data_IF_344601199594
#
_entry.id   IF_344601199594
#
_cell.length_a   1.000
_cell.length_b   1.000
_cell.length_c   1.000
_cell.angle_alpha   90.00
_cell.angle_beta   90.00
_cell.angle_gamma   90.00
#
_symmetry.space_group_name_H-M   'P 1'
#
loop_
_entity.id
_entity.type
_entity.pdbx_description
1 polymer ?
#
# COMPACT_ATOMS: atom_id res chain seq x y z
N UNK A 1 11.26 26.18 -14.74
CA UNK A 1 9.80 26.40 -14.38
C UNK A 1 9.34 25.34 -13.47
N UNK A 2 9.31 25.81 -12.07
CA UNK A 2 8.45 24.63 -10.66
C UNK A 2 7.70 24.46 -11.07
N UNK A 3 7.03 23.28 -11.31
CA UNK A 3 5.42 22.91 -11.57
C UNK A 3 5.38 22.28 -9.73
N UNK A 4 4.76 23.76 -9.19
CA UNK A 4 4.19 24.10 -8.34
C UNK A 4 2.87 22.82 -8.04
N UNK A 5 2.66 21.63 -7.81
CA UNK A 5 1.54 21.10 -7.95
C UNK A 5 0.80 21.16 -6.36
N UNK A 6 -0.59 21.51 -6.42
CA UNK A 6 -1.37 22.44 -4.63
C UNK A 6 -2.00 20.77 -4.11
N UNK A 7 -0.66 20.73 -3.00
CA UNK A 7 -1.85 20.28 -1.99
C UNK A 7 -2.91 21.53 -1.36
N UNK A 8 -3.78 21.02 -0.74
CA UNK A 8 -4.94 22.06 -0.52
C UNK A 8 -4.18 22.59 1.53
N UNK A 9 -3.72 24.04 1.37
CA UNK A 9 -4.07 24.54 2.45
C UNK A 9 -5.40 24.75 2.95
N UNK A 10 -5.27 24.09 4.15
CA UNK A 10 -6.65 23.98 4.68
C UNK A 10 -6.31 25.15 6.25
N UNK A 11 -7.01 25.72 6.61
CA UNK A 11 -7.48 26.79 7.83
C UNK A 11 -7.07 26.07 9.04
N UNK A 12 -6.80 26.61 10.31
CA UNK A 12 -6.82 26.26 11.73
C UNK A 12 -8.32 25.88 12.23
N UNK A 13 -9.23 27.16 11.27
CA UNK A 13 -10.50 26.94 11.56
C UNK A 13 -11.13 25.65 10.77
N UNK A 14 -11.07 25.20 9.59
CA UNK A 14 -11.33 23.82 8.88
C UNK A 14 -10.93 22.99 9.79
N UNK A 15 -9.54 22.65 10.71
CA UNK A 15 -9.11 20.90 11.55
C UNK A 15 -10.35 21.12 12.80
N UNK A 16 -10.38 22.54 13.28
CA UNK A 16 -11.13 22.37 14.59
C UNK A 16 -12.70 22.07 14.18
N UNK A 17 -13.30 22.40 13.27
CA UNK A 17 -14.38 22.30 12.70
C UNK A 17 -14.57 20.14 12.27
N UNK A 18 -13.41 19.97 11.81
CA UNK A 18 -13.15 18.88 11.19
C UNK A 18 -13.24 18.08 12.37
N UNK A 19 -12.34 17.91 13.38
CA UNK A 19 -12.05 16.54 14.34
C UNK A 19 -13.19 17.32 15.44
N UNK A 20 -13.76 18.27 15.56
CA UNK A 20 -14.58 18.38 16.53
C UNK A 20 -13.98 19.45 17.72
N UNK A 21 -13.25 19.82 17.51
CA UNK A 21 -12.26 20.47 18.83
C UNK A 21 -11.57 19.68 19.44
N UNK A 22 -10.75 18.54 18.33
CA UNK A 22 -10.29 17.47 19.00
C UNK A 22 -10.69 16.57 19.88
N UNK A 23 -11.90 16.56 19.69
CA UNK A 23 -12.71 15.16 20.34
C UNK A 23 -12.29 13.86 20.77
N UNK A 24 -11.72 13.69 22.02
CA UNK A 24 -10.84 12.40 22.39
C UNK A 24 -11.84 11.24 21.59
N UNK A 25 -12.95 11.22 21.02
CA UNK A 25 -13.66 10.20 20.75
C UNK A 25 -12.89 10.17 19.05
N UNK A 26 -12.88 10.85 18.58
CA UNK A 26 -12.28 10.65 16.93
C UNK A 26 -11.09 10.56 16.76
N UNK A 27 -10.00 10.42 18.44
CA UNK A 27 -8.78 10.32 18.19
C UNK A 27 -8.66 8.65 17.57
N UNK A 28 -7.82 8.62 16.68
CA UNK A 28 -7.21 6.90 16.04
C UNK A 28 -6.07 6.49 16.78
N UNK A 29 -4.66 7.73 17.12
CA UNK A 29 -3.90 6.99 17.43
C UNK A 29 -3.13 8.15 18.24
N UNK A 30 -2.15 7.97 18.85
CA UNK A 30 -1.39 8.93 19.62
C UNK A 30 0.22 8.08 19.54
N UNK A 31 1.42 8.86 18.64
CA UNK A 31 2.46 8.50 18.47
C UNK A 31 3.58 9.21 18.81
N UNK A 32 5.00 8.89 18.85
CA UNK A 32 5.64 9.97 19.31
C UNK A 32 5.69 11.22 18.61
N UNK A 33 5.26 11.22 17.24
CA UNK A 33 5.43 12.62 16.51
C UNK A 33 4.44 13.31 16.59
N UNK A 34 3.12 12.61 16.53
CA UNK A 34 1.84 13.35 16.72
C UNK A 34 0.84 12.66 16.98
N UNK A 35 -0.36 13.10 17.19
CA UNK A 35 -1.92 12.76 17.36
C UNK A 35 -2.43 12.57 15.94
N UNK A 36 -3.15 11.35 15.75
CA UNK A 36 -4.06 11.54 14.60
C UNK A 36 -5.05 11.42 15.09
N UNK A 37 -6.38 12.34 13.82
CA UNK A 37 -7.69 12.43 14.29
C UNK A 37 -8.55 11.99 13.37
N UNK A 38 -9.41 11.32 13.49
CA UNK A 38 -11.02 10.65 12.13
C UNK A 38 -11.24 12.15 12.36
N UNK A 39 -11.55 12.83 10.96
CA UNK A 39 -12.35 13.86 10.94
C UNK A 39 -12.80 13.71 9.53
N UNK A 40 -14.05 15.00 9.19
CA UNK A 40 -14.73 15.27 8.06
C UNK A 40 -14.69 16.83 7.36
N UNK A 41 -13.68 16.86 6.28
CA UNK A 41 -13.70 17.95 5.31
C UNK A 41 -14.00 17.85 3.98
N UNK A 42 -14.68 18.83 3.67
CA UNK A 42 -15.43 19.10 2.31
C UNK A 42 -15.78 17.43 2.07
N UNK A 43 -17.03 17.23 2.30
CA UNK A 43 -17.88 16.25 2.27
C UNK A 43 -16.99 15.00 2.23
N UNK A 44 -15.80 14.73 3.11
CA UNK A 44 -14.67 13.90 3.05
C UNK A 44 -14.52 13.18 4.27
N UNK A 45 -14.28 11.99 3.98
CA UNK A 45 -13.51 11.73 5.69
C UNK A 45 -12.49 11.41 5.55
N UNK A 46 -11.66 11.55 6.38
CA UNK A 46 -9.91 12.25 6.86
C UNK A 46 -9.46 11.58 7.69
N UNK A 47 -8.02 11.59 7.68
CA UNK A 47 -6.96 11.40 9.07
C UNK A 47 -6.66 12.47 8.92
N UNK A 48 -6.61 12.98 10.07
CA UNK A 48 -5.34 14.58 10.41
C UNK A 48 -4.66 14.04 11.25
N UNK A 49 -3.14 13.97 10.74
CA UNK A 49 -2.33 14.17 11.79
C UNK A 49 -1.56 15.20 12.18
N UNK A 50 -2.10 15.86 13.65
CA UNK A 50 -0.99 16.78 14.32
C UNK A 50 -0.04 16.51 15.15
N UNK A 51 1.04 17.27 14.41
CA UNK A 51 2.42 17.26 14.48
C UNK A 51 2.66 17.90 15.94
N UNK A 52 3.37 17.18 16.90
CA UNK A 52 3.73 17.55 18.33
C UNK A 52 5.05 18.93 18.08
N UNK A 53 4.50 20.32 18.29
CA UNK A 53 5.68 21.27 17.76
C UNK A 53 7.12 21.35 19.06
N UNK A 54 6.99 20.18 19.85
CA UNK A 54 8.13 20.25 20.66
C UNK A 54 9.29 19.72 20.04
N UNK A 55 9.10 18.34 19.48
CA UNK A 55 10.13 17.41 18.85
C UNK A 55 10.81 18.63 17.60
N UNK A 56 12.55 18.77 18.37
CA UNK A 56 12.89 19.37 17.26
C UNK A 56 12.95 18.87 15.76
N UNK A 57 12.35 18.23 15.20
CA UNK A 57 12.10 17.49 14.12
C UNK A 57 10.30 17.85 13.36
N UNK A 58 9.51 18.16 13.95
CA UNK A 58 8.54 18.48 14.04
C UNK A 58 7.93 19.10 12.58
N UNK A 59 8.55 20.65 12.59
CA UNK A 59 8.24 21.76 11.41
C UNK A 59 9.60 21.00 9.97
N UNK A 60 10.56 20.36 10.50
CA UNK A 60 11.33 19.53 9.26
C UNK A 60 10.87 18.30 8.76
N UNK A 61 10.08 17.45 9.66
CA UNK A 61 9.53 16.74 9.17
C UNK A 61 8.24 16.64 8.48
N UNK A 62 7.39 17.68 8.92
CA UNK A 62 6.18 18.66 8.36
C UNK A 62 6.90 18.75 6.72
N UNK A 63 7.60 19.55 6.61
CA UNK A 63 8.10 20.07 5.21
C UNK A 63 8.60 18.70 4.62
N UNK A 64 9.06 17.82 4.99
CA UNK A 64 10.00 16.85 4.22
C UNK A 64 8.56 15.67 3.56
N UNK A 65 7.67 15.61 4.59
CA UNK A 65 6.45 14.73 4.32
C UNK A 65 5.59 15.66 3.05
N UNK A 66 5.54 16.53 3.25
CA UNK A 66 5.11 17.44 2.40
C UNK A 66 5.88 17.20 0.74
N UNK A 67 6.77 17.53 0.86
CA UNK A 67 8.14 17.62 -0.27
C UNK A 67 7.92 16.40 -0.80
N UNK A 68 7.85 15.28 0.24
CA UNK A 68 7.94 13.73 -0.78
C UNK A 68 6.56 13.43 -1.36
N UNK A 69 5.55 13.65 -0.49
CA UNK A 69 4.20 13.04 -0.61
C UNK A 69 3.71 14.02 -1.86
N UNK A 70 3.91 15.71 -2.11
CA UNK A 70 3.23 16.14 -3.30
C UNK A 70 4.07 15.52 -4.46
N UNK A 71 5.31 14.78 -4.64
CA UNK A 71 5.95 14.70 -5.50
C UNK A 71 5.66 12.91 -6.01
N UNK A 72 5.49 11.78 -4.79
CA UNK A 72 4.58 10.71 -5.21
C UNK A 72 3.18 10.73 -5.54
N UNK A 73 3.06 9.74 -6.48
CA UNK A 73 1.91 9.29 -7.06
C UNK A 73 2.19 8.05 -7.23
N UNK A 74 1.13 6.81 -6.29
CA UNK A 74 1.39 5.57 -6.54
C UNK A 74 0.08 5.09 -5.59
N UNK A 75 -0.77 4.04 -6.33
CA UNK A 75 -1.82 2.95 -5.81
C UNK A 75 -1.31 2.78 -4.19
N UNK A 76 -0.44 2.59 -4.20
CA UNK A 76 -0.27 1.96 -2.86
C UNK A 76 0.64 2.74 -1.70
N UNK A 77 0.47 4.38 -1.85
CA UNK A 77 0.95 5.29 -1.34
C UNK A 77 -0.15 5.77 -0.71
N UNK A 78 -0.19 6.37 0.69
CA UNK A 78 -1.58 7.07 1.28
C UNK A 78 -1.53 8.77 0.87
N UNK A 79 -2.44 8.99 0.31
CA UNK A 79 -2.74 10.10 -0.23
C UNK A 79 -3.04 11.32 0.57
N UNK A 80 -1.64 12.14 0.55
CA UNK A 80 -2.05 13.69 0.81
C UNK A 80 -3.10 14.55 0.64
N UNK A 81 -3.80 14.78 1.10
CA UNK A 81 -5.10 15.98 0.48
C UNK A 81 -5.24 17.05 0.56
N UNK A 82 -4.01 17.43 2.02
CA UNK A 82 -3.68 18.93 2.42
C UNK A 82 -3.12 19.06 3.60
N UNK A 83 -2.79 20.08 3.77
CA UNK A 83 -1.93 20.52 4.94
C UNK A 83 -2.41 21.55 5.69
N UNK A 84 -2.26 21.75 7.02
CA UNK A 84 -2.41 23.23 7.90
C UNK A 84 -1.40 23.73 8.47
N UNK A 85 -0.16 24.32 7.85
CA UNK A 85 0.67 24.49 8.25
C UNK A 85 1.36 25.38 9.42
N UNK A 86 -0.18 26.22 10.30
CA UNK A 86 0.02 27.06 10.99
C UNK A 86 -0.35 25.85 12.22
N UNK A 87 0.00 25.17 12.18
CA UNK A 87 -0.47 24.18 13.60
C UNK A 87 0.29 22.30 13.25
N UNK A 88 1.22 22.90 11.79
CA UNK A 88 1.90 21.39 11.32
C UNK A 88 0.63 20.45 11.66
N UNK A 89 -0.60 20.56 10.62
CA UNK A 89 -1.16 19.46 10.75
C UNK A 89 -1.24 18.72 9.22
N UNK A 90 -1.24 17.44 8.95
CA UNK A 90 -1.43 16.78 7.68
C UNK A 90 -2.46 16.31 7.52
N UNK A 91 -3.32 15.95 6.21
CA UNK A 91 -4.59 15.71 6.02
C UNK A 91 -4.74 14.51 4.84
N UNK A 92 -5.01 13.37 5.41
CA UNK A 92 -4.92 12.39 4.05
C UNK A 92 -5.89 11.61 4.20
N UNK A 93 -6.50 10.78 3.45
CA UNK A 93 -7.54 10.10 2.87
C UNK A 93 -7.80 9.00 4.45
N UNK A 94 -8.79 8.37 4.85
CA UNK A 94 -9.16 8.22 5.80
C UNK A 94 -9.10 6.55 5.38
N UNK A 95 -8.47 5.45 6.02
CA UNK A 95 -8.71 4.31 5.27
C UNK A 95 -9.44 3.24 6.85
N UNK A 96 -10.32 2.73 6.07
CA UNK A 96 -11.09 2.26 7.67
C UNK A 96 -10.86 0.95 7.92
N UNK A 97 -10.12 0.07 7.40
CA UNK A 97 -9.37 -1.51 8.09
C UNK A 97 -8.04 -0.77 8.57
N UNK A 98 -7.86 0.17 9.14
CA UNK A 98 -6.40 0.77 10.02
C UNK A 98 -5.16 0.31 9.73
N UNK A 99 -4.29 -0.07 10.24
CA UNK A 99 -3.47 -0.52 10.35
C UNK A 99 -2.83 -2.21 9.58
N UNK A 100 -1.95 -2.45 9.28
CA UNK A 100 -1.92 -4.31 9.51
C UNK A 100 -1.66 -4.39 10.72
N UNK A 101 -0.74 -3.78 11.50
CA UNK A 101 -0.67 -4.08 12.71
C UNK A 101 -2.46 -4.51 13.81
N UNK A 102 -2.95 -3.82 13.75
CA UNK A 102 -4.71 -3.40 14.18
C UNK A 102 -5.28 -4.99 13.70
N UNK A 103 -4.69 -5.28 12.34
CA UNK A 103 -5.68 -6.77 11.46
C UNK A 103 -4.83 -7.77 12.01
N UNK A 104 -3.83 -7.83 12.06
CA UNK A 104 -2.51 -8.94 12.68
C UNK A 104 -3.26 -9.30 13.89
N UNK A 105 -3.04 -8.27 14.46
CA UNK A 105 -3.63 -8.53 16.63
C UNK A 105 -5.36 -8.86 16.20
N UNK A 106 -6.21 -8.35 15.18
CA UNK A 106 -7.48 -8.60 15.53
C UNK A 106 -8.08 -7.94 16.02
N UNK A 107 -7.58 -6.35 16.16
CA UNK A 107 -7.87 -5.49 17.31
C UNK A 107 -9.75 -4.82 16.77
N UNK A 108 -10.46 -4.88 17.80
CA UNK A 108 -11.66 -4.73 17.83
C UNK A 108 -12.82 -5.34 17.42
N UNK A 109 -12.27 -7.08 17.71
CA UNK A 109 -12.85 -8.32 16.95
C UNK A 109 -12.86 -8.36 15.36
N UNK A 110 -12.04 -7.76 14.94
CA UNK A 110 -11.96 -8.04 13.04
C UNK A 110 -11.68 -8.95 13.18
N UNK A 111 -12.00 -9.63 11.61
CA UNK A 111 -11.77 -11.28 11.79
C UNK A 111 -10.33 -11.17 10.99
N UNK A 112 -9.76 -12.61 11.00
CA UNK A 112 -8.77 -12.85 10.37
C UNK A 112 -8.25 -11.99 9.46
N UNK A 113 -7.03 -12.16 8.56
CA UNK A 113 -6.84 -11.86 7.14
C UNK A 113 -6.92 -12.98 6.51
N UNK A 114 -7.23 -13.44 5.73
CA UNK A 114 -7.07 -14.61 5.15
C UNK A 114 -5.90 -14.73 4.33
N UNK A 115 -5.16 -15.69 4.21
CA UNK A 115 -3.77 -15.82 3.45
C UNK A 115 -3.45 -15.05 1.80
N UNK A 116 -4.88 -15.31 1.09
CA UNK A 116 -4.93 -14.82 -0.31
C UNK A 116 -5.06 -13.02 0.10
N UNK A 117 -5.13 -12.62 0.77
CA UNK A 117 -5.52 -11.28 1.40
C UNK A 117 -3.97 -10.70 2.18
N UNK A 118 -3.20 -11.73 2.83
CA UNK A 118 -2.43 -11.48 3.16
C UNK A 118 -0.43 -11.47 2.00
N UNK A 119 -0.94 -12.24 1.01
CA UNK A 119 -0.18 -12.17 -0.22
C UNK A 119 -0.54 -11.02 -1.35
N UNK A 120 -1.81 -10.81 -1.15
CA UNK A 120 -2.12 -9.67 -1.77
C UNK A 120 -1.46 -7.76 -1.10
N UNK A 121 -1.23 -7.94 -0.04
CA UNK A 121 -0.66 -7.15 1.02
C UNK A 121 0.71 -7.16 0.47
N UNK A 122 1.33 -7.75 0.85
CA UNK A 122 2.71 -8.85 0.39
C UNK A 122 3.05 -7.93 -1.06
N UNK A 123 2.31 -8.40 -1.95
CA UNK A 123 2.89 -7.69 -3.49
C UNK A 123 2.88 -6.13 -3.12
N UNK A 124 1.49 -5.50 -3.06
CA UNK A 124 1.14 -4.20 -3.06
C UNK A 124 2.28 -3.47 -2.65
N UNK A 125 2.93 -3.94 -1.42
CA UNK A 125 4.30 -3.32 -0.73
C UNK A 125 5.11 -3.81 -1.44
N UNK A 126 5.68 -4.68 -2.08
CA UNK A 126 6.58 -4.93 -2.83
C UNK A 126 6.69 -3.88 -4.07
N UNK A 127 5.19 -3.60 -4.25
CA UNK A 127 5.62 -2.66 -6.03
C UNK A 127 5.60 -1.14 -5.38
N UNK A 128 4.86 -0.73 -3.81
CA UNK A 128 5.15 0.41 -3.63
C UNK A 128 6.65 0.89 -3.40
N UNK A 129 7.39 -0.41 -2.43
CA UNK A 129 9.36 -0.18 -2.10
C UNK A 129 9.60 -0.16 -3.63
N UNK A 130 9.73 -0.75 -4.75
CA UNK A 130 9.81 -0.95 -5.85
C UNK A 130 9.79 0.71 -6.66
N UNK A 131 8.71 1.08 -6.32
CA UNK A 131 8.50 2.19 -6.91
C UNK A 131 9.44 3.46 -5.76
N UNK A 132 9.18 3.35 -4.94
CA UNK A 132 9.90 4.79 -4.24
C UNK A 132 11.48 4.68 -4.23
N UNK A 133 12.00 3.04 -4.68
CA UNK A 133 13.28 2.94 -4.17
C UNK A 133 13.83 3.11 -6.11
N UNK A 134 13.31 2.98 -7.05
CA UNK A 134 13.77 3.24 -8.10
C UNK A 134 13.01 4.69 -8.87
N UNK A 135 12.76 5.78 -8.43
CA UNK A 135 12.34 7.14 -7.92
C UNK A 135 13.87 7.49 -8.88
N UNK A 136 13.48 8.28 -9.88
CA UNK A 136 14.42 8.65 -11.16
C UNK A 136 14.98 10.14 -10.72
N UNK A 137 14.88 10.74 -9.97
CA UNK A 137 15.54 11.88 -8.81
C UNK A 137 16.47 11.64 -8.13
N UNK A 138 15.93 10.52 -6.92
CA UNK A 138 16.78 10.12 -6.13
C UNK A 138 15.98 9.07 -5.46
N UNK A 139 16.64 7.94 -5.31
CA UNK A 139 16.00 7.05 -4.46
C UNK A 139 15.75 7.09 -3.17
N UNK A 140 14.33 6.69 -2.57
CA UNK A 140 13.57 7.33 -1.70
C UNK A 140 13.58 5.84 -0.46
N UNK A 141 14.43 5.72 0.51
CA UNK A 141 14.41 4.86 1.50
C UNK A 141 13.42 5.29 2.90
N UNK A 142 12.45 3.93 2.33
CA UNK A 142 11.42 4.58 3.98
C UNK A 142 11.56 4.47 5.35
N UNK A 143 12.39 3.39 5.29
CA UNK A 143 13.30 3.68 6.80
C UNK A 143 12.82 3.09 7.91
N UNK A 144 11.36 3.44 8.22
CA UNK A 144 10.44 3.09 9.29
C UNK A 144 9.22 2.04 8.92
N UNK A 145 9.55 0.90 8.28
CA UNK A 145 8.42 0.11 7.47
C UNK A 145 7.94 -1.25 8.73
N UNK A 146 6.95 -0.87 8.66
CA UNK A 146 6.74 -2.08 9.93
C UNK A 146 5.22 -1.50 9.49
N UNK A 147 4.74 -2.94 10.31
CA UNK A 147 2.79 -3.45 10.68
C UNK A 147 2.17 -1.61 10.60
N UNK A 148 2.46 -1.16 11.29
CA UNK A 148 1.84 0.03 11.74
C UNK A 148 1.59 0.81 10.84
N UNK A 149 2.69 1.20 10.05
CA UNK A 149 3.04 1.87 8.61
C UNK A 149 2.35 1.62 7.46
N UNK A 150 1.35 0.68 7.27
CA UNK A 150 1.17 -0.20 6.53
C UNK A 150 -0.56 -0.28 6.84
N UNK A 151 -1.08 0.73 5.87
CA UNK A 151 -2.97 0.84 6.15
C UNK A 151 -3.30 0.35 5.19
N UNK A 152 -4.50 -0.04 5.40
CA UNK A 152 -5.55 -0.75 4.61
C UNK A 152 -6.72 -0.18 4.01
N UNK A 153 -6.94 -0.18 3.00
CA UNK A 153 -8.41 0.73 2.08
C UNK A 153 -9.78 -0.05 2.47
N UNK A 154 -10.81 0.60 2.01
CA UNK A 154 -11.80 -0.67 2.42
C UNK A 154 -11.67 -1.84 1.86
N UNK A 155 -11.27 -2.25 0.66
CA UNK A 155 -10.88 -3.25 0.02
C UNK A 155 -9.68 -4.07 0.35
N UNK A 156 -8.79 -3.94 1.62
CA UNK A 156 -8.04 -4.49 2.19
C UNK A 156 -6.29 -4.04 0.87
N UNK A 157 -7.08 -3.35 0.33
CA UNK A 157 -5.67 -3.00 -0.54
C UNK A 157 -4.81 -2.09 0.45
N UNK A 158 -3.33 -2.30 0.19
CA UNK A 158 -2.35 -1.68 1.25
C UNK A 158 -1.76 -0.44 0.43
N UNK A 159 -1.87 0.59 1.60
CA UNK A 159 -1.17 1.90 1.14
C UNK A 159 0.16 2.13 2.55
N UNK A 160 1.23 2.46 2.01
CA UNK A 160 2.39 2.68 2.64
C UNK A 160 2.04 4.75 3.25
N UNK A 161 2.07 4.62 4.43
CA UNK A 161 2.40 6.03 4.88
C UNK A 161 3.38 5.93 5.90
N UNK A 162 3.61 7.04 5.91
CA UNK A 162 4.94 8.43 6.66
C UNK A 162 6.84 7.37 5.69
N UNK A 163 6.13 7.47 4.19
CA UNK A 163 7.45 7.76 3.73
C UNK A 163 8.57 8.82 4.07
N UNK A 164 9.65 8.50 3.82
CA UNK A 164 10.78 9.20 4.54
C UNK A 164 10.59 9.63 5.80
N UNK A 165 9.83 9.25 6.86
CA UNK A 165 9.85 9.87 7.70
C UNK A 165 10.58 8.28 8.17
N UNK A 166 11.57 8.82 8.95
CA UNK A 166 12.91 7.62 9.49
C UNK A 166 13.28 7.44 10.64
N UNK A 167 12.99 7.01 11.80
CA UNK A 167 12.81 7.25 13.46
C UNK A 167 14.38 7.39 13.41
N UNK A 168 15.05 8.62 13.67
CA UNK A 168 16.28 9.02 13.77
C UNK A 168 16.14 8.55 15.46
N UNK A 169 15.43 8.82 16.06
CA UNK A 169 15.45 9.29 17.84
C UNK A 169 15.32 7.42 18.01
N UNK A 170 14.87 6.44 17.38
CA UNK A 170 14.94 4.83 17.90
C UNK A 170 16.72 4.61 17.33
N UNK A 171 17.31 5.14 16.58
CA UNK A 171 18.90 4.87 16.73
C UNK A 171 19.60 5.46 17.93
N UNK A 172 18.97 6.75 18.64
CA UNK A 172 19.56 7.14 19.75
C UNK A 172 18.84 6.24 20.69
N UNK A 173 17.89 5.88 20.89
CA UNK A 173 17.25 5.49 22.25
C UNK A 173 17.41 3.76 22.28
N UNK A 174 18.22 3.22 21.03
CA UNK A 174 18.43 1.63 20.92
C UNK A 174 20.07 2.21 21.50
N UNK A 175 20.28 2.69 21.36
CA UNK A 175 22.43 3.65 21.60
C UNK A 175 22.16 3.44 23.68
N UNK A 176 20.92 3.68 24.36
CA UNK A 176 20.55 4.47 25.09
C UNK A 176 20.04 2.98 26.28
N UNK A 177 18.81 2.14 25.89
CA UNK A 177 17.85 1.35 26.14
C UNK A 177 18.62 0.01 25.93
N UNK A 178 19.11 -0.76 25.10
CA UNK A 178 19.51 -1.58 24.25
C UNK A 178 18.48 -2.42 23.91
N UNK A 179 16.99 -1.73 23.52
CA UNK A 179 15.69 -2.23 22.49
C UNK A 179 16.24 -2.03 21.39
N UNK A 180 16.23 -2.30 20.23
CA UNK A 180 16.09 -1.84 18.85
C UNK A 180 14.90 -2.92 18.25
N UNK A 181 14.23 -1.99 17.95
CA UNK A 181 12.69 -2.16 16.84
C UNK A 181 13.62 -3.26 16.02
N UNK A 182 12.53 -4.66 16.22
CA UNK A 182 13.02 -5.86 15.44
C UNK A 182 13.24 -5.56 13.71
N UNK A 183 12.15 -4.70 13.14
CA UNK A 183 12.49 -4.00 11.95
C UNK A 183 13.37 -3.39 11.34
N UNK A 184 14.42 -3.08 12.17
CA UNK A 184 15.43 -2.01 11.92
C UNK A 184 16.79 -3.41 11.73
N UNK A 185 17.16 -2.61 9.96
CA UNK A 185 18.08 -3.44 9.42
C UNK A 185 19.47 -3.71 10.63
N UNK A 186 20.13 -4.33 10.91
CA UNK A 186 21.24 -4.64 11.92
C UNK A 186 22.34 -3.89 11.45
N UNK A 187 22.70 -3.88 10.40
CA UNK A 187 23.92 -3.23 9.20
C UNK A 187 23.97 -1.90 9.61
N UNK A 188 22.41 -1.44 9.88
CA UNK A 188 22.07 -0.09 9.53
C UNK A 188 22.39 0.34 10.97
N UNK A 189 22.12 -0.32 12.13
CA UNK A 189 22.02 -0.37 13.64
C UNK A 189 23.70 0.17 13.93
N UNK A 190 24.30 -1.04 13.04
CA UNK A 190 26.05 -0.83 13.18
C UNK A 190 26.39 0.30 12.52
N UNK A 191 25.81 0.27 11.37
CA UNK A 191 27.25 1.56 10.40
C UNK A 191 25.93 3.21 10.14
N UNK A 192 24.84 2.88 10.83
CA UNK A 192 24.29 4.31 10.64
C UNK A 192 23.76 4.57 9.13
N UNK A 193 24.19 3.86 8.60
CA UNK A 193 23.98 4.07 7.01
C UNK A 193 22.75 3.17 6.40
N UNK A 194 21.54 3.97 6.03
CA UNK A 194 19.92 3.75 5.45
C UNK A 194 20.31 3.91 4.03
N UNK A 195 19.84 2.41 3.66
CA UNK A 195 19.99 2.52 2.39
C UNK A 195 18.57 1.46 1.72
N UNK A 196 18.25 1.50 0.64
CA UNK A 196 16.87 0.53 0.43
C UNK A 196 17.21 -0.64 0.65
N UNK A 197 18.19 -1.55 0.56
CA UNK A 197 18.31 -2.77 1.52
C UNK A 197 17.68 -2.91 2.72
N UNK A 198 17.92 -1.84 3.77
CA UNK A 198 17.06 -2.27 4.76
C UNK A 198 15.60 -2.05 5.12
N UNK A 199 14.70 -1.55 4.03
CA UNK A 199 14.08 -1.57 3.64
C UNK A 199 13.43 -3.30 3.51
N UNK A 200 14.08 -3.50 3.04
CA UNK A 200 14.03 -5.39 2.50
C UNK A 200 14.32 -6.12 3.23
N UNK A 201 15.24 -5.48 4.69
CA UNK A 201 15.29 -6.33 6.30
C UNK A 201 13.97 -6.46 6.30
N UNK A 202 13.13 -5.01 6.38
CA UNK A 202 12.39 -4.57 7.05
C UNK A 202 11.00 -5.84 6.92
N UNK A 203 10.78 -5.46 5.41
CA UNK A 203 9.66 -6.05 4.66
C UNK A 203 9.90 -7.95 5.14
N UNK A 204 10.94 -8.68 4.69
CA UNK A 204 11.24 -9.66 5.08
C UNK A 204 10.79 -9.93 6.91
N UNK A 205 10.66 -9.42 7.56
CA UNK A 205 10.21 -9.43 9.31
C UNK A 205 8.66 -9.00 8.71
N UNK A 206 8.07 -8.15 8.16
CA UNK A 206 6.59 -8.27 7.68
C UNK A 206 6.25 -9.37 7.42
N UNK A 207 6.82 -9.86 6.17
CA UNK A 207 6.60 -11.36 5.39
C UNK A 207 6.47 -12.40 6.55
N UNK A 208 7.51 -12.39 7.51
CA UNK A 208 7.46 -13.82 8.72
C UNK A 208 6.17 -13.72 9.65
N UNK A 209 5.53 -12.32 9.81
CA UNK A 209 4.69 -12.20 10.18
C UNK A 209 2.90 -12.36 9.56
N UNK A 210 2.82 -11.54 8.50
CA UNK A 210 2.06 -12.17 7.46
C UNK A 210 2.08 -14.30 7.58
N UNK A 211 2.83 -14.49 7.27
CA UNK A 211 3.37 -15.79 7.17
C UNK A 211 2.54 -16.33 8.35
N UNK A 212 3.28 -16.21 9.84
CA UNK A 212 2.69 -16.71 10.97
C UNK A 212 1.54 -16.22 11.86
N UNK A 213 1.23 -15.07 11.45
CA UNK A 213 0.48 -14.18 12.71
C UNK A 213 1.17 -13.82 13.79
N UNK A 214 2.52 -14.19 14.16
CA UNK A 214 3.39 -13.52 15.35
C UNK A 214 3.86 -12.64 15.79
N UNK A 215 3.97 -12.10 16.91
CA UNK A 215 4.71 -11.06 17.38
C UNK A 215 6.52 -11.31 16.35
N UNK A 216 7.14 -9.90 16.30
CA UNK A 216 8.25 -10.12 15.09
C UNK A 216 10.00 -10.65 15.85
N UNK A 217 9.56 -10.52 17.64
CA UNK A 217 10.63 -11.10 17.95
C UNK A 217 11.26 -12.55 17.68
N UNK A 218 11.99 -12.89 17.72
CA UNK A 218 12.91 -14.04 17.13
C UNK A 218 12.26 -14.59 16.33
N UNK A 219 11.19 -14.23 15.38
CA UNK A 219 10.72 -14.77 14.21
C UNK A 219 11.28 -15.30 13.09
N UNK A 220 12.79 -14.42 13.00
CA UNK A 220 13.68 -15.06 11.95
C UNK A 220 14.06 -16.55 12.18
N UNK A 221 14.39 -16.44 13.40
CA UNK A 221 15.31 -17.55 14.31
C UNK A 221 14.72 -18.75 14.47
N UNK A 222 12.89 -18.49 14.79
CA UNK A 222 12.27 -19.93 14.67
C UNK A 222 11.56 -20.33 13.44
N UNK A 223 10.99 -19.24 12.46
CA UNK A 223 10.81 -19.73 11.35
C UNK A 223 12.05 -20.96 10.69
N UNK A 224 13.37 -20.53 11.09
CA UNK A 224 14.76 -21.05 9.77
C UNK A 224 14.98 -22.36 11.17
N UNK A 225 14.44 -22.67 12.16
CA UNK A 225 14.45 -23.73 12.92
C UNK A 225 13.40 -24.24 12.29
N UNK A 226 12.46 -24.25 12.56
CA UNK A 226 10.95 -24.64 11.92
C UNK A 226 11.24 -25.47 10.77
N UNK A 227 12.21 -24.34 9.58
CA UNK A 227 12.07 -24.98 8.47
C UNK A 227 13.55 -26.27 8.55
N UNK A 228 14.59 -26.01 9.17
CA UNK A 228 15.52 -26.94 9.22
C UNK A 228 14.83 -28.09 9.93
N UNK A 229 13.79 -28.07 10.87
CA UNK A 229 13.29 -29.42 11.17
C UNK A 229 11.86 -29.84 10.63
N UNK A 230 11.80 -29.62 9.03
CA UNK A 230 10.82 -29.90 8.42
C UNK A 230 9.63 -29.54 9.24
N UNK A 231 9.40 -28.70 10.11
CA UNK A 231 8.07 -28.61 11.00
C UNK A 231 7.37 -27.38 10.06
N UNK A 232 7.84 -26.21 9.64
CA UNK A 232 7.36 -25.02 9.16
C UNK A 232 5.92 -24.87 9.32
N UNK A 233 4.62 -25.91 9.38
CA UNK A 233 3.61 -26.13 9.15
C UNK A 233 2.74 -25.70 10.41
N UNK A 234 3.99 -26.28 11.61
CA UNK A 234 3.72 -25.54 13.36
C UNK A 234 3.28 -24.32 13.34
N UNK A 235 3.92 -23.12 12.97
CA UNK A 235 4.19 -22.00 12.68
C UNK A 235 3.06 -21.01 11.51
N UNK A 236 2.58 -21.89 10.96
CA UNK A 236 1.72 -21.14 9.83
C UNK A 236 0.55 -20.58 10.60
N UNK A 237 -0.03 -19.22 10.37
CA UNK A 237 -0.89 -18.80 11.21
C UNK A 237 -2.16 -20.11 10.83
N UNK A 238 -3.12 -20.78 11.54
CA UNK A 238 -3.96 -21.12 11.21
C UNK A 238 -5.26 -20.49 11.38
N UNK A 239 -5.69 -19.30 11.49
CA UNK A 239 -6.49 -17.84 11.22
C UNK A 239 -6.76 -17.52 10.10
N UNK A 240 -5.52 -17.90 9.42
CA UNK A 240 -5.18 -17.20 8.01
C UNK A 240 -6.34 -18.03 6.92
N UNK A 241 -6.80 -19.48 7.37
CA UNK A 241 -6.81 -20.48 6.50
C UNK A 241 -6.26 -21.71 6.30
N UNK A 242 -6.68 -22.35 5.19
CA UNK A 242 -5.47 -23.14 4.83
C UNK A 242 -4.13 -22.97 3.68
N UNK A 243 -3.15 -22.26 4.24
CA UNK A 243 -2.02 -22.27 3.59
C UNK A 243 -1.50 -23.26 2.90
N UNK A 244 -1.70 -23.33 1.82
CA UNK A 244 -0.87 -24.16 0.37
C UNK A 244 1.05 -24.24 1.16
N UNK A 245 1.03 -26.08 1.43
CA UNK A 245 2.34 -25.94 1.97
C UNK A 245 4.06 -25.39 0.76
N UNK A 246 3.29 -25.63 -0.11
CA UNK A 246 4.86 -25.28 -1.58
C UNK A 246 4.62 -23.60 -1.14
N UNK A 247 3.40 -22.95 -0.95
CA UNK A 247 3.37 -21.25 -1.27
C UNK A 247 4.29 -20.61 -0.20
N UNK A 248 3.46 -21.48 1.15
CA UNK A 248 4.31 -21.04 2.42
C UNK A 248 5.68 -21.14 2.77
N UNK A 249 6.22 -22.28 2.11
CA UNK A 249 7.37 -22.55 2.49
C UNK A 249 8.40 -21.64 1.37
N UNK A 250 7.51 -21.56 0.13
CA UNK A 250 8.77 -20.65 -0.74
C UNK A 250 8.84 -19.38 -0.35
N UNK A 251 7.68 -18.99 0.41
CA UNK A 251 7.69 -17.22 0.98
C UNK A 251 8.40 -17.38 2.26
N UNK A 252 8.30 -17.95 2.80
CA UNK A 252 9.01 -18.30 3.75
C UNK A 252 10.69 -18.17 3.47
N UNK A 253 11.16 -18.79 3.06
CA UNK A 253 12.46 -19.11 2.18
C UNK A 253 13.00 -17.78 1.85
N UNK A 254 12.06 -16.79 1.08
CA UNK A 254 12.32 -15.46 0.35
C UNK A 254 12.02 -14.59 1.34
N UNK A 255 11.38 -14.84 2.61
CA UNK A 255 11.44 -13.93 4.01
C UNK A 255 12.84 -14.10 4.70
N UNK A 256 13.43 -14.89 4.76
CA UNK A 256 14.41 -15.29 5.42
C UNK A 256 15.60 -14.73 5.00
N UNK A 257 15.37 -14.78 3.51
CA UNK A 257 16.58 -14.53 2.54
C UNK A 257 16.58 -12.86 2.96
N UNK A 258 14.97 -12.19 2.60
CA UNK A 258 14.85 -11.00 2.76
C UNK A 258 15.58 -10.24 4.45
N UNK A 259 15.96 -11.03 5.38
CA UNK A 259 16.31 -10.88 6.82
C UNK A 259 17.55 -11.57 6.94
N UNK A 260 18.55 -11.13 5.57
CA UNK A 260 20.00 -12.00 5.87
C UNK A 260 20.87 -10.26 6.40
N UNK A 261 21.77 -10.92 7.32
CA UNK A 261 22.39 -10.01 7.76
C UNK A 261 23.17 -9.37 6.88
N UNK A 262 23.62 -9.58 5.93
CA UNK A 262 24.32 -9.39 4.85
C UNK A 262 23.49 -9.00 3.69
N UNK A 263 23.62 -7.51 3.63
CA UNK A 263 22.64 -6.51 2.38
C UNK A 263 23.00 -7.00 1.19
N UNK A 264 24.33 -7.30 0.91
CA UNK A 264 24.30 -8.24 -0.76
C UNK A 264 23.98 -9.83 -1.17
N UNK A 265 22.90 -10.19 -0.01
CA UNK A 265 22.61 -11.77 -0.52
C UNK A 265 20.94 -11.44 -0.23
N UNK A 266 20.15 -10.12 0.42
CA UNK A 266 19.29 -9.80 0.32
C UNK A 266 18.76 -9.81 -1.20
N UNK A 267 17.39 -10.26 -1.40
CA UNK A 267 16.60 -10.83 -2.73
C UNK A 267 16.51 -9.19 -3.60
N UNK A 268 16.55 -8.99 -4.95
CA UNK A 268 16.30 -8.12 -5.13
C UNK A 268 14.99 -7.92 -5.78
N UNK A 269 14.15 -6.66 -5.71
CA UNK A 269 12.71 -6.81 -5.07
C UNK A 269 11.71 -7.12 -6.59
N UNK A 270 12.82 -6.74 -7.54
CA UNK A 270 11.85 -6.79 -9.06
C UNK A 270 12.34 -8.12 -9.73
N UNK A 271 13.54 -8.96 -9.65
CA UNK A 271 13.97 -9.59 -10.71
C UNK A 271 13.31 -11.09 -9.58
N UNK A 272 13.64 -10.85 -8.12
CA UNK A 272 13.47 -12.13 -7.39
C UNK A 272 12.05 -11.93 -5.90
N UNK A 273 12.45 -10.77 -5.47
CA UNK A 273 10.62 -11.13 -5.11
C UNK A 273 9.73 -10.63 -5.14
N UNK A 274 8.90 -10.05 -6.38
CA UNK A 274 8.22 -9.49 -6.96
C UNK A 274 7.75 -10.66 -7.58
N UNK A 275 8.72 -11.47 -8.49
CA UNK A 275 8.21 -12.94 -9.31
C UNK A 275 7.90 -13.76 -8.23
N UNK A 276 8.04 -14.38 -7.14
CA UNK A 276 7.94 -15.20 -6.25
C UNK A 276 6.18 -14.73 -5.11
N UNK A 277 6.14 -13.73 -5.69
CA UNK A 277 4.67 -13.21 -4.50
C UNK A 277 3.60 -13.19 -6.09
N UNK A 278 4.28 -12.70 -7.24
CA UNK A 278 3.45 -12.84 -8.27
C UNK A 278 2.67 -14.42 -8.25
N UNK A 279 3.92 -15.47 -8.58
CA UNK A 279 3.68 -16.61 -8.65
C UNK A 279 3.07 -17.23 -8.11
N UNK A 280 3.28 -17.21 -6.44
CA UNK A 280 2.05 -17.50 -5.55
C UNK A 280 0.57 -17.01 -5.57
N UNK A 281 0.44 -15.25 -6.50
CA UNK A 281 -0.72 -14.75 -6.47
C UNK A 281 -1.33 -15.50 -7.65
N UNK A 282 -1.30 -15.80 -8.73
CA UNK A 282 -1.25 -16.70 -9.71
C UNK A 282 -1.62 -17.92 -9.52
N UNK A 283 -0.58 -18.53 -8.61
CA UNK A 283 -1.62 -20.11 -8.11
C UNK A 283 -2.92 -20.11 -6.86
N UNK A 284 -3.49 -18.56 -6.67
CA UNK A 284 -4.56 -18.38 -6.30
C UNK A 284 -5.72 -18.58 -6.87
N UNK A 285 -5.36 -17.79 -7.69
CA UNK A 285 -6.88 -17.54 -8.80
C UNK A 285 -7.13 -18.76 -9.61
N UNK A 286 -5.72 -19.73 -9.86
CA UNK A 286 -5.61 -20.94 -11.10
C UNK A 286 -7.22 -21.71 -10.40
N UNK A 287 -7.16 -21.58 -8.64
CA UNK A 287 -7.76 -22.90 -7.85
C UNK A 287 -9.13 -22.54 -8.00
N UNK A 288 -10.11 -23.22 -8.15
CA UNK A 288 -11.38 -22.73 -8.40
C UNK A 288 -12.49 -23.24 -7.01
N UNK A 289 -12.77 -22.20 -6.40
CA UNK A 289 -14.00 -22.57 -5.20
C UNK A 289 -14.61 -23.47 -5.36
N UNK A 290 -14.39 -24.53 -4.79
CA UNK A 290 -15.19 -26.21 -4.70
C UNK A 290 -17.12 -26.01 -4.35
N UNK A 291 -17.84 -25.11 -5.32
CA UNK A 291 -19.02 -24.99 -5.28
C UNK A 291 -19.98 -26.34 -5.93
N UNK A 292 -20.90 -27.13 -5.04
CA UNK A 292 -21.48 -28.33 -4.97
C UNK A 292 -22.76 -28.00 -6.32
N UNK A 293 -23.14 -28.56 -7.59
CA UNK A 293 -24.41 -28.82 -7.74
C UNK A 293 -24.52 -27.00 -8.80
N UNK A 294 -24.60 -27.65 -10.10
CA UNK A 294 -25.54 -28.05 -11.16
C UNK A 294 -24.94 -28.36 -12.98
N UNK A 295 -24.85 -29.16 -13.26
CA UNK A 295 -25.13 -29.24 -14.53
C UNK A 295 -26.79 -28.59 -15.65
N UNK A 296 -25.94 -27.62 -16.40
CA UNK A 296 -26.71 -27.65 -17.57
C UNK A 296 -26.35 -26.71 -18.60
N UNK A 297 -25.58 -27.23 -19.94
CA UNK A 297 -25.50 -26.88 -20.91
C UNK A 297 -25.32 -25.09 -21.43
N UNK A 298 -24.36 -24.92 -21.67
CA UNK A 298 -23.98 -23.70 -22.19
C UNK A 298 -22.18 -23.47 -22.95
N UNK A 299 -21.99 -24.02 -24.00
CA UNK A 299 -20.70 -24.07 -24.51
C UNK A 299 -20.24 -22.50 -24.43
N UNK A 300 -18.75 -22.23 -24.03
CA UNK A 300 -17.87 -21.09 -24.34
C UNK A 300 -17.32 -21.17 -25.44
N UNK A 301 -17.40 -19.67 -25.96
CA UNK A 301 -16.78 -19.40 -27.15
C UNK A 301 -15.27 -20.08 -27.17
N UNK A 302 -14.47 -20.48 -28.28
CA UNK A 302 -13.36 -19.89 -28.90
C UNK A 302 -12.52 -19.16 -28.71
N UNK A 303 -11.97 -19.16 -27.28
CA UNK A 303 -10.61 -18.34 -27.88
C UNK A 303 -9.03 -18.75 -28.02
N UNK A 304 -8.18 -18.62 -28.93
CA UNK A 304 -7.17 -19.01 -29.12
C UNK A 304 -5.84 -18.82 -28.34
N UNK A 305 -5.44 -19.87 -27.84
CA UNK A 305 -4.17 -19.52 -27.15
C UNK A 305 -2.59 -19.25 -27.67
N UNK A 306 -2.72 -18.09 -28.49
CA UNK A 306 -1.15 -17.78 -28.67
C UNK A 306 -0.22 -17.08 -27.67
N UNK A 307 1.09 -17.12 -27.69
CA UNK A 307 2.20 -17.38 -26.61
C UNK A 307 2.58 -16.31 -27.70
N UNK A 308 3.31 -15.06 -26.84
CA UNK A 308 4.20 -14.84 -27.60
C UNK A 308 5.86 -14.87 -27.02
N UNK A 309 6.60 -15.33 -28.45
CA UNK A 309 7.94 -15.40 -28.41
C UNK A 309 8.39 -14.00 -28.14
N UNK A 310 9.47 -13.90 -27.17
CA UNK A 310 10.17 -12.67 -27.12
C UNK A 310 11.34 -12.58 -28.36
N UNK A 311 10.96 -11.80 -28.86
CA UNK A 311 12.01 -10.81 -29.56
C UNK A 311 12.95 -9.12 -29.10
N UNK A 312 13.72 -8.79 -29.52
CA UNK A 312 14.25 -7.48 -29.11
C UNK A 312 13.63 -6.17 -29.07
N UNK A 313 13.35 -5.30 -28.23
CA UNK A 313 13.05 -4.15 -28.39
C UNK A 313 13.32 -3.19 -29.17
N UNK A 314 12.74 -2.76 -30.33
CA UNK A 314 12.36 -1.47 -30.80
C UNK A 314 11.78 -0.46 -30.43
N UNK A 315 12.47 0.50 -29.52
CA UNK A 315 11.80 2.15 -29.72
C UNK A 315 10.81 2.49 -30.28
N UNK A 316 10.15 2.15 -29.94
CA UNK A 316 8.61 3.38 -30.90
C UNK A 316 7.14 2.45 -30.82
N UNK A 317 6.57 3.17 -30.44
CA UNK A 317 4.65 2.40 -29.45
C UNK A 317 4.79 1.48 -28.29
N UNK A 318 5.62 2.35 -27.21
CA UNK A 318 4.83 2.04 -25.96
C UNK A 318 2.90 2.19 -25.60
N UNK A 319 2.25 0.96 -25.95
CA UNK A 319 0.89 1.37 -25.36
C UNK A 319 0.49 2.21 -23.90
N UNK A 320 -0.51 2.12 -24.07
CA UNK A 320 -0.95 3.31 -22.58
C UNK A 320 -0.71 2.28 -21.61
N UNK A 321 -0.78 2.92 -20.39
CA UNK A 321 -0.83 1.58 -19.21
C UNK A 321 -2.48 1.76 -18.83
N UNK A 322 -2.85 0.46 -18.82
CA UNK A 322 -3.73 0.00 -18.37
C UNK A 322 -4.99 0.36 -17.50
N UNK A 323 -3.89 1.41 -16.62
CA UNK A 323 -5.19 2.26 -15.59
C UNK A 323 -5.16 3.83 -16.11
N UNK A 324 -4.74 4.14 -17.60
CA UNK A 324 -5.29 5.12 -18.13
C UNK A 324 -6.76 4.49 -18.94
N UNK A 325 -6.93 3.85 -19.28
CA UNK A 325 -7.77 2.83 -19.74
C UNK A 325 -9.50 3.17 -18.94
N UNK A 326 -10.47 3.68 -19.72
CA UNK A 326 -11.90 3.44 -18.98
C UNK A 326 -12.00 2.25 -19.06
N UNK A 327 -12.59 1.79 -17.75
CA UNK A 327 -13.03 0.19 -17.61
C UNK A 327 -14.17 0.03 -18.49
N UNK A 328 -15.15 0.62 -19.05
CA UNK A 328 -15.88 0.74 -19.58
C UNK A 328 -15.87 0.49 -21.31
N UNK A 329 -15.31 1.68 -21.70
CA UNK A 329 -14.88 2.04 -23.51
C UNK A 329 -13.66 1.29 -23.35
N UNK A 330 -12.38 1.39 -22.88
CA UNK A 330 -11.35 0.46 -23.27
C UNK A 330 -10.55 1.75 -23.58
N UNK A 331 -10.44 3.03 -23.71
CA UNK A 331 -10.17 4.20 -23.90
C UNK A 331 -9.87 5.02 -23.28
N UNK A 332 -8.59 5.62 -23.81
CA UNK A 332 -7.86 6.73 -22.90
C UNK A 332 -8.80 7.45 -22.39
N UNK A 333 -9.22 8.31 -21.20
CA UNK A 333 -9.85 8.72 -20.30
C UNK A 333 -9.48 10.54 -20.33
N UNK A 334 -10.85 10.92 -21.32
CA UNK A 334 -10.24 12.34 -21.67
C UNK A 334 -10.67 13.30 -20.44
N UNK A 335 -11.71 12.60 -19.36
CA UNK A 335 -12.16 13.43 -18.37
C UNK A 335 -12.28 12.11 -17.72
N UNK A 336 -11.58 12.03 -16.65
CA UNK A 336 -11.59 11.01 -15.49
C UNK A 336 -11.90 10.99 -14.31
N UNK A 337 -13.16 10.54 -14.18
CA UNK A 337 -13.94 10.38 -12.80
C UNK A 337 -13.93 9.20 -11.86
N UNK A 338 -13.57 9.64 -10.53
CA UNK A 338 -14.04 8.50 -9.65
C UNK A 338 -15.45 8.65 -9.17
N UNK A 339 -15.66 7.61 -9.27
CA UNK A 339 -17.13 6.73 -8.73
C UNK A 339 -16.89 6.36 -7.13
N UNK A 340 -18.67 6.21 -6.44
CA UNK A 340 -18.42 5.62 -4.88
C UNK A 340 -17.82 4.18 -4.54
N UNK A 341 -17.18 3.74 -5.74
CA UNK A 341 -16.97 1.61 -5.60
C UNK A 341 -15.19 2.64 -5.68
N UNK A 342 -14.75 3.41 -5.69
CA UNK A 342 -13.77 3.98 -5.51
C UNK A 342 -13.05 3.82 -6.95
N UNK A 343 -13.34 3.17 -8.15
CA UNK A 343 -12.76 3.18 -9.38
C UNK A 343 -13.09 4.53 -10.32
N UNK A 344 -12.21 4.28 -11.18
CA UNK A 344 -11.85 5.74 -12.12
C UNK A 344 -12.66 5.19 -13.52
N UNK A 345 -13.36 6.47 -14.01
CA UNK A 345 -14.46 6.42 -15.07
C UNK A 345 -13.81 7.42 -16.21
N UNK A 346 -14.33 7.42 -17.72
CA UNK A 346 -14.75 8.46 -18.73
C UNK A 346 -16.04 9.00 -17.75
N UNK A 347 -15.92 10.17 -17.62
CA UNK A 347 -16.84 11.16 -17.15
C UNK A 347 -18.77 11.10 -17.86
N UNK A 348 -18.43 11.09 -18.89
CA UNK A 348 -19.57 10.70 -19.85
C UNK A 348 -20.23 9.69 -19.63
N UNK A 349 -18.97 8.46 -20.46
CA UNK A 349 -19.68 6.65 -20.46
C UNK A 349 -20.42 6.39 -18.89
N UNK A 350 -19.66 7.09 -17.95
CA UNK A 350 -20.42 6.59 -16.64
C UNK A 350 -21.90 7.17 -16.33
N UNK A 351 -21.61 8.58 -16.57
CA UNK A 351 -23.10 9.41 -16.66
C UNK A 351 -24.55 8.67 -18.00
N UNK A 352 -23.73 7.97 -18.63
CA UNK A 352 -24.43 7.35 -19.35
C UNK A 352 -25.15 6.54 -19.11
N UNK A 353 -23.87 5.44 -18.21
CA UNK A 353 -24.29 4.52 -17.52
C UNK A 353 -25.58 4.49 -16.32
N UNK A 354 -25.39 5.81 -15.49
CA UNK A 354 -26.08 6.12 -14.38
C UNK A 354 -27.62 5.97 -15.16
N UNK A 355 -27.46 7.42 -16.33
CA UNK A 355 -28.65 7.59 -16.50
C UNK A 355 -29.86 6.97 -17.75
N UNK A 356 -29.07 5.45 -17.83
CA UNK A 356 -29.67 4.59 -18.45
C UNK A 356 -30.36 3.43 -17.33
N UNK A 357 -30.50 3.74 -16.21
CA UNK A 357 -31.15 3.12 -14.86
C UNK A 357 -30.24 2.15 -14.40
N UNK A 358 -28.82 2.47 -14.33
CA UNK A 358 -28.26 1.26 -13.60
C UNK A 358 -27.67 1.72 -12.68
N UNK A 359 -27.65 1.53 -11.25
CA UNK A 359 -27.34 2.20 -10.00
C UNK A 359 -25.91 1.21 -9.23
N UNK A 360 -25.72 0.04 -10.35
CA UNK A 360 -24.00 -0.78 -10.24
C UNK A 360 -23.19 -0.27 -10.81
N UNK A 361 -22.10 -0.40 -9.95
CA UNK A 361 -20.75 -0.54 -10.57
C UNK A 361 -20.51 -1.15 -11.66
N UNK A 362 -20.01 -0.33 -12.60
CA UNK A 362 -19.60 -1.13 -13.96
C UNK A 362 -18.60 -2.66 -14.14
N UNK A 363 -17.55 -1.92 -12.94
CA UNK A 363 -16.48 -2.84 -12.61
C UNK A 363 -17.06 -4.41 -11.94
N UNK A 364 -18.04 -4.11 -10.70
CA UNK A 364 -17.90 -4.91 -9.54
C UNK A 364 -19.29 -5.56 -9.63
N UNK A 365 -20.05 -4.92 -10.76
CA UNK A 365 -21.65 -5.34 -10.60
C UNK A 365 -22.10 -5.23 -9.21
N UNK A 366 -21.62 -4.19 -8.44
CA UNK A 366 -22.00 -4.11 -6.65
C UNK A 366 -22.74 -2.75 -7.07
N UNK A 367 -24.09 -2.71 -5.95
CA UNK A 367 -24.88 -0.84 -5.84
C UNK A 367 -23.91 -0.39 -5.43
N UNK A 368 -23.25 1.04 -6.15
CA UNK A 368 -23.14 1.73 -6.11
C UNK A 368 -23.80 2.72 -4.79
N UNK A 369 -22.70 3.14 -3.85
CA UNK A 369 -23.18 3.62 -2.48
C UNK A 369 -23.91 5.30 -2.29
N UNK A 370 -23.53 5.64 -3.73
CA UNK A 370 -24.25 7.66 -4.19
C UNK A 370 -23.88 7.64 -5.46
N UNK A 371 -24.45 8.29 -6.33
CA UNK A 371 -23.99 8.71 -8.02
C UNK A 371 -23.09 9.73 -8.15
N UNK A 372 -22.63 10.48 -7.27
CA UNK A 372 -21.73 11.44 -6.91
C UNK A 372 -20.28 10.67 -7.69
N UNK A 373 -19.95 11.92 -8.79
CA UNK A 373 -18.46 11.56 -9.38
C UNK A 373 -18.05 12.80 -9.13
N UNK A 374 -16.51 12.05 -8.29
CA UNK A 374 -15.46 12.97 -8.21
C UNK A 374 -14.39 13.55 -9.33
N UNK A 375 -13.83 14.57 -10.26
CA UNK A 375 -12.73 14.67 -10.92
C UNK A 375 -11.49 14.47 -9.97
N UNK A 376 -10.55 13.44 -11.20
CA UNK A 376 -9.81 12.55 -11.10
C UNK A 376 -8.52 13.33 -11.71
N UNK A 377 -8.41 14.82 -11.22
CA UNK A 377 -7.47 15.68 -11.66
C UNK A 377 -6.04 15.00 -11.96
N UNK A 378 -6.09 14.27 -10.97
CA UNK A 378 -4.47 14.17 -10.76
C UNK A 378 -4.43 12.96 -12.33
N UNK A 379 -5.24 11.90 -12.30
CA UNK A 379 -5.05 11.20 -13.42
C UNK A 379 -5.39 11.70 -14.80
N UNK A 380 -6.27 12.77 -14.87
CA UNK A 380 -6.29 13.99 -15.98
C UNK A 380 -5.05 13.94 -16.39
N UNK A 381 -3.78 14.78 -15.91
CA UNK A 381 -2.86 15.19 -15.85
C UNK A 381 -1.88 14.16 -16.40
N UNK A 382 -1.94 13.39 -15.87
CA UNK A 382 -0.95 12.19 -16.46
C UNK A 382 -1.50 11.63 -17.31
N UNK A 383 -2.43 11.30 -17.77
CA UNK A 383 -2.92 10.77 -19.32
C UNK A 383 -2.69 11.74 -19.90
N UNK A 384 -2.38 13.31 -19.67
CA UNK A 384 -2.47 14.44 -20.72
C UNK A 384 -0.65 14.59 -20.83
N UNK A 385 -0.06 14.79 -19.53
CA UNK A 385 1.59 14.24 -19.68
C UNK A 385 1.94 13.12 -20.09
N UNK A 386 1.82 12.09 -20.47
CA UNK A 386 1.75 10.99 -21.34
C UNK A 386 1.60 10.85 -22.43
N UNK A 387 0.25 11.46 -23.27
CA UNK A 387 0.04 12.04 -24.32
C UNK A 387 0.76 12.46 -25.28
N UNK A 388 1.04 13.94 -24.50
CA UNK A 388 2.44 14.69 -24.71
C UNK A 388 3.50 13.92 -25.46
N UNK A 389 4.18 13.17 -24.57
CA UNK A 389 5.50 12.43 -24.63
C UNK A 389 5.03 11.45 -26.18
N UNK A 390 4.18 11.27 -26.03
CA UNK A 390 3.80 9.80 -27.19
C UNK A 390 2.60 10.17 -28.30
N UNK A 391 2.91 11.39 -28.91
CA UNK A 391 1.25 12.19 -29.48
C UNK A 391 1.12 11.28 -30.81
#
# INVERSE_FOLDING_TARGET
>A
MHTQQCFTEFSVSDIHTATDEYDPSLKIEEGTYGIIYRGFLNHTQVAIKVLHPNISQGIAGFQREVDILSKLRHPNVVTLIGACPDILALIYEYLPNGSLEDRLSCNDDTPPLSWKTRIHIATDLCCVLLFIHSNRDHSIVHGNLRPGNILLDANYVCKLSEIGVWDELSLETSSMTNSTSPYLDPQFCTTGRLAPSADIYSFGIVLLQLLTGRPPENIAEEVQDAIASDNLSSLLDPTAGRWPYQEAQRLSFLALRCCDVNRSRRPDLETEILEVLEAIRVSCAASPSFNPVSEENQEPPHYFAASPSFDPVSEENQAPPDYFLCPISQEIMSDPHMAADGYTYEAETLRTWLRTGHDTSPMTNNTLANHTLIPNHALRSAIQEWTQQHP
#
